data_IF_017372868846
#
_entry.id   IF_017372868846
#
_cell.length_a   1.000
_cell.length_b   1.000
_cell.length_c   1.000
_cell.angle_alpha   90.00
_cell.angle_beta   90.00
_cell.angle_gamma   90.00
#
_symmetry.space_group_name_H-M   'P 1'
#
loop_
_entity.id
_entity.type
_entity.pdbx_description
1 polymer ?
#
# COMPACT_ATOMS: atom_id res chain seq x y z
N UNK A 1 10.29 -6.42 23.95
CA UNK A 1 10.41 -6.57 22.58
C UNK A 1 9.18 -7.03 21.44
N UNK A 2 8.85 -7.96 22.09
CA UNK A 2 7.66 -8.35 21.16
C UNK A 2 6.82 -7.09 20.85
N UNK A 3 6.22 -6.72 21.53
CA UNK A 3 5.44 -5.34 21.27
C UNK A 3 6.06 -4.22 20.59
N UNK A 4 7.43 -4.09 20.55
CA UNK A 4 7.96 -3.07 19.79
C UNK A 4 8.33 -3.32 18.07
N UNK A 5 8.13 -5.01 18.25
CA UNK A 5 8.40 -5.75 16.66
C UNK A 5 6.77 -6.01 16.07
N UNK A 6 6.03 -5.99 16.80
CA UNK A 6 4.38 -6.22 16.50
C UNK A 6 4.51 -5.21 16.03
N UNK A 7 4.83 -4.01 16.92
CA UNK A 7 4.64 -2.32 16.06
C UNK A 7 5.20 -1.98 14.54
N UNK A 8 6.77 -2.38 14.71
CA UNK A 8 7.42 -2.58 13.49
C UNK A 8 6.71 -2.94 11.64
N UNK A 9 5.65 -4.07 11.90
CA UNK A 9 5.02 -4.57 11.22
C UNK A 9 3.45 -4.55 11.02
N UNK A 10 3.33 -4.24 12.20
CA UNK A 10 1.65 -3.54 11.64
C UNK A 10 1.84 -1.95 11.46
N UNK A 11 3.19 -1.20 11.69
CA UNK A 11 2.99 0.26 11.29
C UNK A 11 3.21 0.48 9.74
N UNK A 12 3.85 -0.22 8.91
CA UNK A 12 3.92 -0.15 7.71
C UNK A 12 3.21 -1.23 7.05
N UNK A 13 2.10 -2.27 7.51
CA UNK A 13 1.25 -2.82 7.15
C UNK A 13 -0.02 -1.73 6.95
N UNK A 14 -0.70 -1.11 7.95
CA UNK A 14 -1.30 -0.54 7.54
C UNK A 14 -1.27 0.94 7.07
N UNK A 15 -0.24 1.41 6.87
CA UNK A 15 0.24 2.83 6.11
C UNK A 15 0.00 2.39 4.33
N UNK A 16 0.54 1.07 3.97
CA UNK A 16 0.14 0.40 2.90
C UNK A 16 -0.58 -0.21 2.24
N UNK A 17 -1.89 -0.52 3.39
CA UNK A 17 -3.63 -0.44 3.60
C UNK A 17 -4.08 0.78 3.11
N UNK A 18 -3.68 1.72 3.73
CA UNK A 18 -4.08 2.84 2.97
C UNK A 18 -3.86 3.47 1.95
N UNK A 19 -2.52 3.43 1.44
CA UNK A 19 -1.80 3.57 -0.31
C UNK A 19 -2.83 2.51 -1.25
N UNK A 20 -3.01 1.48 -0.74
CA UNK A 20 -3.69 0.43 -2.05
C UNK A 20 -5.41 0.91 -1.57
N UNK A 21 -5.88 1.44 -1.11
CA UNK A 21 -7.15 2.13 -0.78
C UNK A 21 -7.17 2.97 -1.70
N UNK A 22 -6.28 4.03 -1.43
CA UNK A 22 -6.50 5.20 -2.38
C UNK A 22 -6.06 5.03 -3.86
N UNK A 23 -5.00 3.91 -4.45
CA UNK A 23 -5.02 3.70 -5.75
C UNK A 23 -5.96 3.21 -6.06
N UNK A 24 -6.63 2.47 -5.34
CA UNK A 24 -8.43 1.47 -5.84
C UNK A 24 -9.09 2.59 -6.15
N UNK A 25 -9.42 3.16 -5.08
CA UNK A 25 -10.37 4.46 -5.16
C UNK A 25 -10.07 5.36 -6.32
N UNK A 26 -8.72 5.84 -6.66
CA UNK A 26 -8.56 6.53 -8.03
C UNK A 26 -8.57 5.71 -9.38
N UNK A 27 -8.61 4.32 -9.49
CA UNK A 27 -8.77 3.86 -10.28
C UNK A 27 -10.08 3.58 -11.13
N UNK A 28 -10.94 4.20 -9.93
CA UNK A 28 -12.39 3.94 -10.27
C UNK A 28 -12.94 4.81 -10.58
N UNK A 29 -12.56 6.32 -9.74
CA UNK A 29 -13.02 7.12 -10.10
C UNK A 29 -12.62 8.47 -11.36
N UNK A 30 -11.69 7.62 -11.93
CA UNK A 30 -11.15 8.05 -13.12
C UNK A 30 -10.76 7.26 -14.09
N UNK A 31 -11.91 6.11 -13.85
CA UNK A 31 -12.42 5.13 -15.33
C UNK A 31 -11.13 4.50 -16.02
N UNK A 32 -9.77 4.10 -15.53
CA UNK A 32 -8.73 3.87 -15.72
C UNK A 32 -8.23 2.69 -16.18
N UNK A 33 -7.41 2.89 -17.51
CA UNK A 33 -7.42 2.35 -19.07
C UNK A 33 -6.48 1.34 -19.02
N UNK A 34 -4.76 1.44 -18.03
CA UNK A 34 -3.81 1.41 -17.85
C UNK A 34 -3.61 -0.19 -17.35
N UNK A 35 -3.24 -0.83 -17.79
CA UNK A 35 -3.09 -2.45 -17.22
C UNK A 35 -2.59 -2.83 -15.60
N UNK A 36 -3.79 -3.38 -15.29
CA UNK A 36 -3.90 -3.67 -13.27
C UNK A 36 -2.47 -3.89 -13.14
N UNK A 37 -1.38 -4.07 -13.69
CA UNK A 37 -0.16 -4.49 -13.27
C UNK A 37 0.72 -3.51 -12.53
N UNK A 38 0.58 -2.57 -13.17
CA UNK A 38 1.22 -0.88 -12.96
C UNK A 38 0.52 -0.98 -10.72
N UNK A 39 -0.76 -1.34 -10.92
CA UNK A 39 -1.15 -0.59 -9.45
C UNK A 39 -0.42 -2.02 -8.53
N UNK A 40 -0.45 -3.07 -8.90
CA UNK A 40 0.42 -4.22 -8.11
C UNK A 40 1.60 -4.13 -7.73
N UNK A 41 2.83 -3.68 -9.05
CA UNK A 41 3.40 -2.72 -8.81
C UNK A 41 4.23 -1.74 -8.27
N UNK A 42 2.55 -0.75 -7.63
CA UNK A 42 2.88 0.36 -7.17
C UNK A 42 2.60 -0.02 -5.78
N UNK A 43 1.94 -0.85 -5.48
CA UNK A 43 1.27 -1.57 -3.90
C UNK A 43 2.28 -2.19 -3.46
N UNK A 44 3.24 -3.12 -4.08
CA UNK A 44 4.44 -3.66 -3.77
C UNK A 44 5.23 -2.42 -2.98
N UNK A 45 6.28 -1.76 -4.31
CA UNK A 45 6.72 -0.16 -3.95
C UNK A 45 6.08 0.36 -2.58
N UNK A 46 4.51 1.05 -2.44
CA UNK A 46 4.11 1.07 -1.15
C UNK A 46 4.27 0.71 0.26
N UNK A 47 4.41 -0.66 0.08
CA UNK A 47 4.65 -1.30 0.98
C UNK A 47 6.13 -1.61 1.46
N UNK A 48 7.11 -1.48 0.38
CA UNK A 48 8.07 -1.35 1.07
C UNK A 48 8.97 -0.15 1.03
N UNK A 49 8.29 1.21 0.46
CA UNK A 49 8.22 2.47 1.43
C UNK A 49 7.43 2.92 2.50
N UNK A 50 7.16 1.98 3.01
CA UNK A 50 6.39 1.88 4.33
C UNK A 50 7.20 1.38 5.23
N UNK A 51 8.04 0.44 4.73
CA UNK A 51 9.02 -0.30 5.48
C UNK A 51 10.11 0.90 6.00
N UNK A 52 10.80 1.21 4.95
CA UNK A 52 11.65 2.14 5.00
C UNK A 52 11.46 3.72 6.07
N UNK A 53 9.81 4.12 6.01
CA UNK A 53 9.43 5.24 6.76
C UNK A 53 9.58 4.73 8.30
N UNK A 54 9.58 3.45 8.42
CA UNK A 54 9.51 2.76 10.00
C UNK A 54 10.72 2.53 10.70
N UNK A 55 11.74 2.50 9.90
CA UNK A 55 13.36 2.19 9.50
C UNK A 55 14.16 3.37 9.77
N UNK A 56 13.79 4.38 8.85
CA UNK A 56 14.83 5.61 8.72
C UNK A 56 13.99 7.02 9.14
N UNK A 57 15.24 7.62 9.58
CA UNK A 57 14.20 9.40 10.15
C UNK A 57 13.34 9.55 8.61
N UNK A 58 12.69 10.61 8.61
CA UNK A 58 11.26 11.15 8.16
C UNK A 58 12.14 11.71 6.32
N UNK A 59 13.43 12.69 6.70
CA UNK A 59 13.98 12.79 5.67
C UNK A 59 14.44 12.12 4.86
N UNK A 60 15.75 11.04 5.34
CA UNK A 60 16.21 9.98 4.76
C UNK A 60 15.28 9.26 4.57
N UNK A 61 14.41 9.01 5.15
CA UNK A 61 12.97 7.71 3.93
C UNK A 61 12.21 8.55 3.44
N UNK A 62 12.13 9.86 2.83
CA UNK A 62 11.32 10.35 2.28
C UNK A 62 12.37 10.76 0.82
N UNK A 63 13.61 10.21 0.86
CA UNK A 63 14.38 10.26 -0.72
C UNK A 63 14.98 9.45 -0.79
N UNK A 64 15.09 8.15 0.07
CA UNK A 64 14.77 7.20 -0.48
C UNK A 64 13.82 6.52 -1.47
N UNK A 65 12.44 6.75 -0.59
CA UNK A 65 11.26 6.52 -1.38
C UNK A 65 10.80 7.14 -2.67
N UNK A 66 11.44 8.16 -2.93
CA UNK A 66 11.38 8.97 -4.07
C UNK A 66 12.29 8.49 -5.15
N UNK A 67 13.75 7.95 -4.75
CA UNK A 67 14.30 7.12 -5.47
C UNK A 67 13.82 6.07 -5.95
N UNK A 68 13.78 5.02 -4.90
CA UNK A 68 12.74 4.19 -5.28
C UNK A 68 11.34 4.01 -6.49
N UNK A 69 10.87 4.76 -6.15
CA UNK A 69 9.23 5.36 -7.09
C UNK A 69 9.92 5.66 -8.83
N UNK A 70 11.14 6.43 -8.57
CA UNK A 70 12.24 6.99 -9.63
C UNK A 70 12.50 6.02 -10.70
N UNK A 71 12.96 4.87 -9.71
CA UNK A 71 14.04 3.63 -10.31
C UNK A 71 12.35 2.90 -11.25
N UNK A 72 11.69 2.90 -10.10
CA UNK A 72 10.33 1.74 -10.59
C UNK A 72 9.20 2.30 -11.96
N UNK A 73 9.39 3.99 -11.97
CA UNK A 73 9.00 4.38 -13.16
C UNK A 73 10.03 4.37 -14.47
N UNK A 74 10.98 4.55 -14.53
CA UNK A 74 12.11 4.18 -15.37
C UNK A 74 12.25 2.83 -16.20
N UNK A 75 12.51 1.66 -15.17
CA UNK A 75 12.45 0.69 -15.30
C UNK A 75 11.25 -0.29 -15.89
N UNK A 76 10.03 0.17 -15.76
CA UNK A 76 8.86 -0.55 -16.15
C UNK A 76 8.19 0.15 -17.31
N UNK A 77 8.75 1.43 -17.45
CA UNK A 77 8.09 2.24 -18.69
C UNK A 77 6.29 2.54 -18.44
N UNK A 78 5.91 2.89 -17.25
CA UNK A 78 4.75 3.12 -16.46
C UNK A 78 4.15 4.59 -17.40
N UNK A 79 2.87 3.92 -17.76
CA UNK A 79 2.51 5.19 -18.26
C UNK A 79 1.79 6.50 -17.26
N UNK A 80 1.97 7.45 -18.30
CA UNK A 80 2.09 9.12 -17.30
C UNK A 80 0.77 9.16 -16.58
N UNK A 81 -0.14 8.43 -16.90
CA UNK A 81 -1.48 8.21 -15.59
C UNK A 81 -1.67 7.38 -14.49
N UNK A 82 -0.90 6.27 -14.48
CA UNK A 82 -0.60 5.31 -13.49
C UNK A 82 0.63 6.23 -13.07
N UNK A 83 1.78 6.80 -13.17
CA UNK A 83 2.27 7.64 -12.22
C UNK A 83 1.76 8.74 -11.48
N UNK A 84 0.79 9.51 -12.51
CA UNK A 84 0.68 10.67 -11.53
C UNK A 84 -0.66 9.80 -10.29
N UNK A 85 -0.70 8.90 -10.50
CA UNK A 85 -1.80 8.62 -9.43
C UNK A 85 -1.16 7.55 -8.54
N UNK A 86 0.26 7.16 -9.17
CA UNK A 86 1.22 6.31 -7.59
C UNK A 86 1.38 7.44 -6.87
N UNK A 87 2.19 8.99 -7.49
CA UNK A 87 2.29 10.01 -6.58
C UNK A 87 1.24 10.23 -5.55
N UNK A 88 -0.34 10.61 -6.46
CA UNK A 88 -1.31 11.51 -5.79
C UNK A 88 -1.58 9.81 -4.20
N UNK A 89 -1.09 8.44 -4.36
CA UNK A 89 -0.98 7.89 -3.42
C UNK A 89 -0.14 7.91 -2.56
N UNK A 90 1.26 7.99 -2.93
CA UNK A 90 2.16 8.22 -2.42
C UNK A 90 2.29 9.64 -1.16
N UNK A 91 1.88 10.52 -2.03
CA UNK A 91 1.65 12.06 -0.74
C UNK A 91 0.06 11.44 -0.28
N UNK A 92 -0.82 11.28 -0.06
CA UNK A 92 -1.84 9.94 0.50
C UNK A 92 -0.81 9.48 1.91
N UNK A 93 0.03 8.65 1.38
CA UNK A 93 0.80 7.52 2.31
C UNK A 93 1.54 8.46 2.81
N UNK A 94 2.34 9.20 2.73
CA UNK A 94 2.64 10.34 3.80
C UNK A 94 1.89 11.37 4.74
N UNK A 95 1.00 11.13 4.21
CA UNK A 95 0.24 11.84 5.54
C UNK A 95 -0.51 11.36 6.14
N UNK A 96 -0.84 10.16 5.53
CA UNK A 96 -1.42 9.02 6.72
C UNK A 96 -0.19 9.45 7.54
N UNK A 97 1.32 9.00 7.78
CA UNK A 97 2.34 8.83 8.68
C UNK A 97 1.47 10.20 9.76
N UNK A 98 1.13 10.76 9.64
CA UNK A 98 0.76 11.83 10.23
C UNK A 98 -0.75 11.38 11.50
N UNK A 99 -1.64 10.53 10.58
CA UNK A 99 -2.78 10.11 11.37
C UNK A 99 -2.88 9.07 12.46
N UNK A 100 -3.42 9.43 13.52
CA UNK A 100 -3.64 7.98 14.34
C UNK A 100 -4.23 7.10 14.02
N UNK A 101 -3.61 5.70 14.45
CA UNK A 101 -4.05 4.23 14.24
C UNK A 101 -5.38 4.06 14.11
N UNK A 102 -6.43 4.66 14.69
CA UNK A 102 -7.96 4.17 14.89
C UNK A 102 -8.65 5.06 13.67
N UNK A 103 -7.64 6.05 13.09
CA UNK A 103 -8.31 7.08 12.23
C UNK A 103 -7.81 6.47 10.40
N UNK A 104 -6.57 5.65 10.98
CA UNK A 104 -6.52 4.67 9.42
C UNK A 104 -7.07 3.52 9.27
N UNK A 105 -7.00 2.86 10.48
CA UNK A 105 -7.76 1.80 10.59
C UNK A 105 -9.45 1.80 10.01
N UNK A 106 -9.76 2.96 10.08
CA UNK A 106 -11.10 3.71 9.70
C UNK A 106 -11.35 3.45 8.49
N UNK A 107 -10.30 4.61 7.54
CA UNK A 107 -10.71 4.67 6.18
C UNK A 107 -9.94 3.44 5.56
N UNK A 108 -9.24 2.34 5.84
CA UNK A 108 -9.20 1.20 5.20
C UNK A 108 -10.42 0.39 5.36
N UNK A 109 -11.02 -0.01 6.95
CA UNK A 109 -12.21 -0.68 6.51
C UNK A 109 -13.58 -0.13 6.04
N UNK A 110 -13.81 0.88 6.08
CA UNK A 110 -14.61 1.60 5.28
C UNK A 110 -14.28 1.84 3.44
N UNK A 111 -12.99 1.66 3.21
CA UNK A 111 -12.66 1.95 1.98
C UNK A 111 -12.78 0.22 1.28
N UNK A 112 -12.13 -0.50 1.99
CA UNK A 112 -12.80 -2.24 1.19
C UNK A 112 -13.90 -2.72 1.41
N UNK A 113 -15.15 -1.81 2.43
CA UNK A 113 -16.35 -2.33 2.52
C UNK A 113 -17.33 -1.93 1.13
N UNK A 114 -16.66 -0.24 0.71
CA UNK A 114 -16.72 0.32 0.13
C UNK A 114 -16.77 -0.15 -1.68
N UNK A 115 -15.49 -0.22 -1.67
CA UNK A 115 -14.69 -1.32 -2.91
C UNK A 115 -15.49 -2.48 -3.06
N UNK A 116 -15.64 -3.57 -2.31
CA UNK A 116 -16.54 -4.68 -2.22
C UNK A 116 -18.08 -4.38 -2.74
N UNK A 117 -18.52 -3.48 -1.99
CA UNK A 117 -19.93 -3.29 -2.71
C UNK A 117 -19.40 -2.96 -4.06
N UNK A 118 -18.97 -1.70 -4.30
CA UNK A 118 -18.40 -1.73 -6.38
C UNK A 118 -18.41 -2.56 -6.64
N UNK A 119 -17.81 -3.28 -6.26
CA UNK A 119 -17.11 -4.82 -7.37
C UNK A 119 -18.27 -5.79 -7.10
N UNK A 120 -18.77 -5.82 -6.23
CA UNK A 120 -20.20 -6.69 -6.24
C UNK A 120 -21.54 -6.37 -7.13
N UNK A 121 -21.56 -4.75 -6.94
CA UNK A 121 -23.10 -4.45 -8.11
C UNK A 121 -22.18 -4.38 -9.34
N UNK A 122 -21.23 -3.99 -9.78
CA UNK A 122 -20.84 -3.99 -11.50
C UNK A 122 -20.34 -5.11 -11.55
N UNK A 123 -20.27 -6.15 -11.20
CA UNK A 123 -19.50 -7.34 -11.92
C UNK A 123 -18.06 -7.18 -12.35
N UNK A 124 -17.26 -6.26 -11.41
CA UNK A 124 -15.80 -6.07 -11.40
C UNK A 124 -15.37 -6.92 -11.62
N UNK A 125 -14.54 -8.02 -12.40
CA UNK A 125 -13.85 -9.10 -11.99
C UNK A 125 -12.25 -8.32 -11.69
N UNK A 126 -11.55 -7.45 -12.66
CA UNK A 126 -10.80 -6.98 -12.49
C UNK A 126 -10.35 -6.39 -10.92
N UNK A 127 -11.32 -5.55 -10.39
CA UNK A 127 -11.32 -4.69 -8.89
C UNK A 127 -11.29 -5.93 -8.01
N UNK A 128 -12.00 -7.08 -8.14
CA UNK A 128 -12.18 -8.47 -7.70
C UNK A 128 -11.22 -9.11 -7.33
N UNK A 129 -10.12 -9.26 -8.44
CA UNK A 129 -8.91 -9.33 -8.27
C UNK A 129 -7.93 -8.77 -7.61
N UNK A 130 -8.25 -7.47 -8.00
CA UNK A 130 -7.08 -7.11 -7.65
C UNK A 130 -7.45 -6.58 -5.66
N UNK A 131 -8.52 -6.51 -5.00
CA UNK A 131 -8.84 -6.60 -4.09
C UNK A 131 -8.34 -7.51 -3.03
N UNK A 132 -8.76 -9.08 -3.96
CA UNK A 132 -7.95 -10.01 -3.39
C UNK A 132 -6.50 -10.14 -3.47
N UNK A 133 -6.06 -9.81 -4.30
CA UNK A 133 -4.10 -9.71 -4.21
C UNK A 133 -4.04 -8.42 -3.47
N UNK A 134 -4.60 -7.19 -2.86
CA UNK A 134 -4.01 -6.57 -2.25
C UNK A 134 -4.16 -7.06 -0.59
N UNK A 135 -4.86 -8.04 -0.02
CA UNK A 135 -5.57 -9.04 1.29
C UNK A 135 -4.39 -9.59 1.41
N UNK A 136 -4.55 -10.75 0.01
CA UNK A 136 -3.20 -11.23 0.63
C UNK A 136 -1.96 -11.46 0.21
N UNK A 137 -1.32 -10.06 -0.28
CA UNK A 137 -0.15 -9.51 -0.10
C UNK A 137 0.15 -9.37 1.52
N UNK A 138 -0.59 -8.61 1.77
CA UNK A 138 -0.76 -7.71 2.84
C UNK A 138 -0.69 -9.02 4.46
N UNK A 139 -1.22 -10.61 4.04
CA UNK A 139 -1.65 -10.84 5.08
C UNK A 139 -0.24 -12.49 5.18
N UNK A 140 0.15 -12.19 3.57
CA UNK A 140 1.46 -12.87 3.67
C UNK A 140 2.53 -11.97 4.08
N UNK A 141 2.44 -10.96 3.78
CA UNK A 141 4.09 -9.74 4.95
C UNK A 141 3.55 -10.29 6.32
N UNK A 142 2.28 -9.80 6.46
CA UNK A 142 2.07 -10.37 8.07
C UNK A 142 2.43 -11.65 8.50
N UNK A 143 2.17 -12.20 7.78
CA UNK A 143 2.80 -13.96 8.76
C UNK A 143 4.24 -13.91 8.44
N UNK A 144 5.17 -13.39 7.75
CA UNK A 144 6.24 -13.61 7.53
C UNK A 144 6.78 -12.30 8.56
N UNK A 145 6.32 -11.55 8.56
CA UNK A 145 7.06 -10.73 9.73
C UNK A 145 6.85 -11.63 11.16
N UNK A 146 5.33 -12.02 11.36
CA UNK A 146 5.47 -13.01 12.67
C UNK A 146 6.45 -14.66 12.91
N UNK A 147 6.75 -14.93 11.75
CA UNK A 147 7.84 -16.17 11.86
C UNK A 147 9.02 -15.33 11.68
N UNK A 148 9.69 -14.27 11.17
CA UNK A 148 10.81 -13.86 11.56
C UNK A 148 11.05 -13.30 12.98
N UNK A 149 9.87 -12.40 13.93
CA UNK A 149 9.93 -12.86 15.30
C UNK A 149 10.14 -13.78 15.63
N UNK A 150 9.64 -14.94 15.92
CA UNK A 150 9.78 -16.52 16.41
C UNK A 150 10.98 -16.41 16.27
N UNK A 151 11.55 -16.55 14.86
CA UNK A 151 13.02 -16.98 15.01
C UNK A 151 14.09 -16.52 15.23
N UNK A 152 13.74 -14.89 15.52
CA UNK A 152 14.79 -14.10 16.64
C UNK A 152 14.83 -13.87 17.51
N UNK A 153 13.12 -14.87 18.63
CA UNK A 153 13.64 -15.21 19.52
C UNK A 153 14.24 -16.29 20.17
N UNK A 154 14.64 -17.43 19.73
CA UNK A 154 15.18 -18.27 19.53
C UNK A 154 16.91 -18.14 19.67
#
# INVERSE_FOLDING_TARGET
MEKIYCRKIYYPTITSLCFAVTLMFARILFDISYSLIYDILAVCCGFVVAVIFSSLTKLKALCVAMLLFILYFCLFNVPMNAIIITLCGFGIQVLSLHLSNTLKLLIIVLGFLTLAFVAYKSGAMRLTFFLQFVLLWHVLWFILGLVAINILRR
#
